data_IF_859624794989
#
_entry.id   IF_859624794989
#
_cell.length_a   1.000
_cell.length_b   1.000
_cell.length_c   1.000
_cell.angle_alpha   90.00
_cell.angle_beta   90.00
_cell.angle_gamma   90.00
#
_symmetry.space_group_name_H-M   'P 1'
#
loop_
_entity.id
_entity.type
_entity.pdbx_description
1 polymer ?
#
# COMPACT_ATOMS: atom_id res chain seq x y z
N UNK A 1 -22.09 -10.91 33.36
CA UNK A 1 -21.13 -11.02 32.92
C UNK A 1 -21.21 -10.68 31.22
N UNK A 2 -21.61 -9.78 30.74
CA UNK A 2 -21.47 -9.14 29.36
C UNK A 2 -21.20 -7.80 29.34
N UNK A 3 -20.85 -7.09 30.35
CA UNK A 3 -19.75 -5.85 29.90
C UNK A 3 -18.45 -6.18 30.26
N UNK A 4 -17.81 -6.83 30.87
CA UNK A 4 -16.43 -7.52 31.01
C UNK A 4 -15.67 -7.76 29.68
N UNK A 5 -16.98 -8.69 28.92
CA UNK A 5 -16.07 -9.31 27.64
C UNK A 5 -16.36 -8.10 26.57
N UNK A 6 -17.37 -7.34 26.49
CA UNK A 6 -17.38 -6.20 25.75
C UNK A 6 -15.62 -5.34 26.04
N UNK A 7 -15.69 -4.80 27.41
CA UNK A 7 -14.42 -4.42 28.06
C UNK A 7 -12.87 -4.95 27.03
N UNK A 8 -13.00 -6.39 27.15
CA UNK A 8 -11.69 -6.67 26.83
C UNK A 8 -11.67 -6.64 25.30
N UNK A 9 -12.63 -7.09 24.42
CA UNK A 9 -13.16 -6.36 23.39
C UNK A 9 -12.49 -4.91 22.71
N UNK A 10 -13.04 -4.06 23.30
CA UNK A 10 -12.42 -2.65 23.25
C UNK A 10 -11.08 -2.88 23.12
N UNK A 11 -10.16 -3.11 24.48
CA UNK A 11 -9.14 -2.95 24.51
C UNK A 11 -7.95 -3.58 23.73
N UNK A 12 -8.92 -5.24 22.94
CA UNK A 12 -7.92 -5.61 21.73
C UNK A 12 -7.80 -5.08 20.86
N UNK A 13 -8.67 -4.26 20.64
CA UNK A 13 -9.01 -3.46 18.92
C UNK A 13 -8.05 -2.71 19.00
N UNK A 14 -8.77 -1.52 20.19
CA UNK A 14 -7.23 -0.65 20.53
C UNK A 14 -6.18 -0.60 20.42
N UNK A 15 -5.43 -2.35 21.29
CA UNK A 15 -3.96 -2.81 20.96
C UNK A 15 -4.01 -2.67 19.45
N UNK A 16 -4.99 -3.55 18.53
CA UNK A 16 -4.81 -3.74 17.38
C UNK A 16 -4.12 -2.03 15.99
N UNK A 17 -5.55 -1.20 16.73
CA UNK A 17 -4.88 0.19 16.34
C UNK A 17 -3.89 0.35 16.39
N UNK A 18 -3.41 0.66 17.17
CA UNK A 18 -2.13 1.27 17.89
C UNK A 18 -1.06 0.70 17.30
N UNK A 19 -0.71 -0.70 16.77
CA UNK A 19 0.24 -1.67 16.14
C UNK A 19 -0.42 -1.52 14.83
N UNK A 20 -0.70 -1.29 14.01
CA UNK A 20 -1.19 -0.46 12.46
C UNK A 20 -0.73 0.42 12.42
N UNK A 21 -1.29 1.62 13.30
CA UNK A 21 -0.71 3.06 12.96
C UNK A 21 0.58 3.09 13.45
N UNK A 22 1.62 2.10 14.15
CA UNK A 22 3.32 2.17 14.40
C UNK A 22 3.45 1.64 12.69
N UNK A 23 2.97 0.41 12.21
CA UNK A 23 3.53 0.19 11.21
C UNK A 23 3.02 0.89 9.68
N UNK A 24 1.87 1.77 9.75
CA UNK A 24 1.35 2.53 8.83
C UNK A 24 2.53 3.92 8.69
N UNK A 25 2.92 3.89 10.07
CA UNK A 25 4.06 5.00 10.00
C UNK A 25 5.32 4.58 9.50
N UNK A 26 6.03 3.79 10.03
CA UNK A 26 7.12 3.00 9.14
C UNK A 26 7.23 2.97 7.79
N UNK A 27 5.84 2.42 7.55
CA UNK A 27 5.92 2.48 6.13
C UNK A 27 5.77 3.44 5.57
N UNK A 28 5.68 4.41 5.62
CA UNK A 28 5.58 6.17 5.35
C UNK A 28 6.75 6.53 5.17
N UNK A 29 7.58 6.61 6.45
CA UNK A 29 9.11 6.77 6.33
C UNK A 29 9.73 5.63 5.00
N UNK A 30 9.57 4.14 4.47
CA UNK A 30 10.30 3.81 3.99
C UNK A 30 10.26 3.86 3.03
N UNK A 31 9.13 4.64 2.56
CA UNK A 31 8.58 4.95 1.26
C UNK A 31 8.90 6.49 0.65
N UNK A 32 9.73 7.11 1.65
CA UNK A 32 9.87 8.56 1.90
C UNK A 32 11.36 8.03 1.37
N UNK A 33 12.36 7.34 2.02
CA UNK A 33 13.62 6.83 1.65
C UNK A 33 13.21 6.53 0.24
N UNK A 34 12.76 5.30 -0.07
CA UNK A 34 12.71 4.90 -1.43
C UNK A 34 12.49 6.15 -2.44
N UNK A 35 11.26 7.00 -1.88
CA UNK A 35 11.71 8.48 -3.04
C UNK A 35 12.75 8.86 -3.43
N UNK A 36 13.50 9.40 -2.04
CA UNK A 36 15.11 10.31 -2.05
C UNK A 36 15.89 9.22 -2.98
N UNK A 37 15.96 7.95 -2.76
CA UNK A 37 17.03 7.41 -3.26
C UNK A 37 16.49 7.41 -4.78
N UNK A 38 15.66 7.12 -5.18
CA UNK A 38 15.18 7.20 -7.01
C UNK A 38 15.69 8.32 -7.07
N UNK A 39 15.15 9.48 -6.49
CA UNK A 39 15.46 10.87 -6.84
C UNK A 39 16.44 11.37 -6.90
N UNK A 40 17.60 10.72 -6.61
CA UNK A 40 19.45 10.77 -6.08
C UNK A 40 20.17 9.59 -7.66
N UNK A 41 19.80 8.84 -7.78
CA UNK A 41 19.59 7.97 -8.91
C UNK A 41 19.12 8.69 -10.24
N UNK A 42 18.41 8.89 -10.29
CA UNK A 42 17.61 9.48 -11.51
C UNK A 42 18.72 10.54 -11.68
N UNK A 43 18.97 11.37 -10.93
CA UNK A 43 20.07 13.05 -11.59
C UNK A 43 21.33 12.05 -11.60
N UNK A 44 21.52 10.97 -11.38
CA UNK A 44 23.32 11.04 -11.13
C UNK A 44 23.27 9.80 -12.40
N UNK A 45 21.85 9.26 -13.16
CA UNK A 45 21.97 8.79 -14.59
C UNK A 45 21.77 9.66 -15.68
N UNK A 46 20.87 10.97 -15.05
CA UNK A 46 21.28 12.14 -15.68
C UNK A 46 22.60 12.89 -16.58
N UNK A 47 23.47 12.93 -15.29
CA UNK A 47 24.69 13.20 -14.99
C UNK A 47 25.72 12.52 -15.77
N UNK A 48 25.47 10.86 -16.00
CA UNK A 48 26.55 9.99 -16.44
C UNK A 48 25.73 10.33 -17.94
N UNK A 49 24.50 10.45 -18.24
CA UNK A 49 24.50 10.65 -19.56
C UNK A 49 24.91 11.55 -20.30
N UNK A 50 24.83 13.40 -19.54
CA UNK A 50 25.70 14.31 -20.41
C UNK A 50 27.16 13.92 -20.54
N UNK A 51 28.03 13.17 -19.26
CA UNK A 51 29.12 12.87 -19.68
C UNK A 51 29.11 12.55 -21.43
N UNK A 52 28.27 11.31 -21.30
CA UNK A 52 28.63 10.31 -22.73
C UNK A 52 28.49 11.24 -23.70
N UNK A 53 27.11 12.03 -23.84
CA UNK A 53 27.21 12.95 -24.94
C UNK A 53 28.28 13.77 -25.45
N UNK A 54 28.75 14.47 -24.26
CA UNK A 54 29.86 15.24 -24.42
C UNK A 54 31.25 14.76 -25.00
N UNK A 55 31.19 12.96 -24.72
CA UNK A 55 32.27 12.30 -24.99
C UNK A 55 32.57 11.91 -26.30
N UNK A 56 31.02 11.36 -26.78
CA UNK A 56 30.61 11.24 -27.94
C UNK A 56 30.68 12.67 -29.17
N UNK A 57 30.32 13.39 -28.38
CA UNK A 57 30.77 15.22 -29.10
C UNK A 57 32.36 15.24 -29.86
N UNK A 58 32.75 15.26 -28.67
CA UNK A 58 34.32 15.26 -28.74
C UNK A 58 34.82 14.18 -29.87
N UNK A 59 34.76 13.16 -29.76
CA UNK A 59 35.01 12.04 -30.98
C UNK A 59 34.33 12.37 -31.91
N UNK A 60 33.09 12.36 -31.88
CA UNK A 60 32.86 12.89 -33.64
C UNK A 60 33.56 14.65 -34.33
N UNK A 61 33.77 14.87 -33.55
CA UNK A 61 34.17 16.14 -33.93
C UNK A 61 35.77 16.13 -34.23
N UNK A 62 36.81 15.44 -33.22
CA UNK A 62 37.98 14.34 -33.81
C UNK A 62 38.13 13.50 -35.26
N UNK A 63 37.10 12.79 -35.58
CA UNK A 63 36.68 12.42 -36.75
C UNK A 63 36.74 13.20 -37.60
N UNK A 64 35.49 13.79 -37.82
CA UNK A 64 35.90 15.14 -38.69
C UNK A 64 36.70 16.21 -39.42
N UNK A 65 37.65 17.00 -38.15
CA UNK A 65 38.95 17.06 -38.41
C UNK A 65 40.03 16.68 -39.12
N UNK A 66 40.02 14.68 -38.60
CA UNK A 66 40.88 14.03 -39.23
C UNK A 66 40.31 14.09 -40.82
N UNK A 67 39.11 13.72 -41.11
CA UNK A 67 38.40 13.68 -42.30
C UNK A 67 39.18 14.48 -42.96
N UNK A 68 38.39 16.43 -42.91
CA UNK A 68 38.96 17.16 -43.62
C UNK A 68 40.42 17.34 -43.55
N UNK A 69 41.05 17.19 -42.71
CA UNK A 69 42.64 17.06 -42.85
C UNK A 69 43.25 16.01 -44.13
N UNK A 70 42.92 15.07 -44.66
CA UNK A 70 42.81 13.95 -45.48
C UNK A 70 42.47 14.53 -46.73
N UNK A 71 41.26 15.10 -46.81
CA UNK A 71 40.74 15.78 -47.81
C UNK A 71 41.45 17.38 -48.68
N UNK A 72 42.38 17.56 -47.37
CA UNK A 72 43.54 18.66 -47.65
C UNK A 72 44.36 18.08 -48.30
N UNK A 73 44.87 17.21 -48.17
CA UNK A 73 46.19 16.44 -48.59
C UNK A 73 46.15 15.88 -49.84
N UNK A 74 44.92 15.40 -49.90
CA UNK A 74 44.40 14.87 -51.47
C UNK A 74 44.69 15.93 -52.30
N UNK A 75 44.30 17.15 -52.14
CA UNK A 75 44.90 18.53 -53.30
C UNK A 75 46.25 18.79 -53.15
N UNK A 76 46.96 18.29 -52.18
CA UNK A 76 48.49 18.25 -52.43
C UNK A 76 49.40 17.48 -53.31
N UNK A 77 49.05 16.61 -53.77
CA UNK A 77 50.06 15.62 -54.24
C UNK A 77 49.43 14.70 -55.29
N UNK A 78 49.81 15.34 -56.69
CA UNK A 78 50.10 14.59 -58.13
C UNK A 78 51.33 14.67 -58.46
N UNK A 79 51.89 13.38 -57.97
CA UNK A 79 52.71 12.54 -59.07
C UNK A 79 53.14 11.19 -58.36
N UNK A 80 52.63 10.35 -59.50
CA UNK A 80 53.72 9.30 -59.80
C UNK A 80 54.01 7.68 -59.31
N UNK A 81 53.11 6.83 -60.32
CA UNK A 81 54.14 5.97 -60.53
C UNK A 81 53.25 4.30 -59.37
N UNK A 82 52.69 3.59 -60.63
CA UNK A 82 52.68 2.27 -60.57
C UNK A 82 52.66 1.15 -59.40
N UNK A 83 51.39 0.65 -59.27
CA UNK A 83 51.21 -1.05 -59.31
C UNK A 83 52.38 -1.50 -59.38
N UNK A 84 52.63 -2.34 -58.36
CA UNK A 84 52.83 -4.42 -59.07
C UNK A 84 53.03 -5.16 -57.60
N UNK A 85 52.20 -5.97 -57.40
CA UNK A 85 52.02 -7.58 -56.85
C UNK A 85 53.46 -8.11 -55.93
N UNK A 86 52.50 -8.70 -54.56
CA UNK A 86 53.10 -10.03 -54.17
C UNK A 86 54.19 -10.62 -53.72
N UNK A 87 54.25 -10.91 -53.16
CA UNK A 87 55.28 -12.28 -52.77
C UNK A 87 54.76 -12.64 -51.48
N UNK A 88 54.41 -13.70 -50.58
CA UNK A 88 54.11 -14.51 -49.88
C UNK A 88 55.32 -15.07 -49.19
N UNK A 89 55.92 -14.97 -47.72
CA UNK A 89 55.96 -16.10 -47.44
C UNK A 89 55.65 -16.40 -45.54
N UNK A 90 55.32 -17.81 -45.68
CA UNK A 90 55.00 -18.17 -44.10
C UNK A 90 56.38 -18.73 -43.39
N UNK A 91 56.04 -18.16 -41.77
CA UNK A 91 57.03 -18.50 -41.14
C UNK A 91 55.90 -18.43 -39.72
N UNK A 92 55.97 -20.09 -39.60
CA UNK A 92 55.53 -20.02 -38.35
C UNK A 92 56.56 -20.50 -37.03
N UNK A 93 56.56 -19.78 -36.30
CA UNK A 93 57.03 -20.34 -34.97
C UNK A 93 56.21 -20.26 -33.54
N UNK A 94 56.14 -21.37 -33.04
CA UNK A 94 55.64 -21.91 -32.44
C UNK A 94 56.12 -21.39 -31.07
N UNK A 95 55.57 -20.70 -30.27
CA UNK A 95 56.56 -20.25 -28.85
C UNK A 95 55.02 -20.84 -27.44
N UNK A 96 55.46 -22.01 -27.60
CA UNK A 96 54.61 -22.53 -26.17
C UNK A 96 55.33 -21.42 -24.79
N UNK A 97 54.37 -20.68 -24.63
CA UNK A 97 54.47 -20.40 -23.08
C UNK A 97 53.23 -20.50 -22.30
N UNK A 98 53.86 -21.94 -22.06
CA UNK A 98 52.71 -22.42 -20.66
C UNK A 98 53.01 -21.90 -19.60
N UNK A 99 52.14 -21.14 -18.78
CA UNK A 99 52.05 -20.67 -17.45
C UNK A 99 52.83 -19.73 -16.66
N UNK A 100 52.14 -18.59 -16.58
CA UNK A 100 51.75 -18.04 -15.33
C UNK A 100 51.16 -16.60 -15.52
N UNK A 101 50.27 -16.61 -15.39
CA UNK A 101 49.47 -15.28 -14.80
C UNK A 101 47.57 -15.54 -14.54
N UNK A 102 47.50 -15.05 -13.17
CA UNK A 102 45.75 -14.78 -12.87
C UNK A 102 45.14 -14.17 -14.24
N UNK A 103 44.21 -15.34 -14.73
CA UNK A 103 43.78 -14.48 -16.07
C UNK A 103 42.62 -13.07 -15.91
N UNK A 104 43.25 -12.38 -16.21
CA UNK A 104 42.05 -11.24 -16.49
C UNK A 104 40.79 -11.50 -16.89
N UNK A 105 40.63 -12.43 -17.68
CA UNK A 105 39.57 -12.82 -18.66
C UNK A 105 38.76 -14.21 -17.73
N UNK A 106 39.10 -14.71 -16.93
CA UNK A 106 38.66 -15.56 -16.44
C UNK A 106 37.51 -14.49 -14.87
N UNK A 107 38.37 -13.86 -14.34
CA UNK A 107 37.83 -12.61 -13.63
C UNK A 107 36.47 -12.19 -14.16
N UNK A 108 37.00 -11.52 -15.40
CA UNK A 108 35.69 -11.22 -16.55
C UNK A 108 34.67 -12.48 -16.59
N UNK A 109 35.07 -13.27 -17.37
CA UNK A 109 33.88 -14.25 -17.66
C UNK A 109 33.39 -14.30 -16.02
N UNK A 110 33.92 -14.64 -15.05
CA UNK A 110 33.37 -15.19 -13.87
C UNK A 110 32.01 -13.49 -13.18
N UNK A 111 32.66 -12.36 -13.78
CA UNK A 111 31.60 -11.42 -13.28
C UNK A 111 30.62 -11.51 -14.48
N UNK A 112 30.37 -11.42 -16.02
CA UNK A 112 30.27 -11.73 -16.69
C UNK A 112 28.73 -12.77 -16.29
N UNK A 113 29.08 -14.02 -16.09
CA UNK A 113 27.97 -14.65 -15.69
C UNK A 113 27.60 -14.53 -14.20
N UNK A 114 27.97 -13.85 -13.45
CA UNK A 114 27.15 -13.60 -11.73
C UNK A 114 26.30 -12.19 -12.54
N UNK A 115 26.49 -11.40 -13.81
CA UNK A 115 25.64 -10.21 -13.85
C UNK A 115 24.46 -10.99 -14.74
N UNK A 116 25.14 -12.30 -15.56
CA UNK A 116 23.56 -12.78 -16.21
C UNK A 116 23.13 -13.35 -15.15
N UNK A 117 23.20 -14.15 -13.67
CA UNK A 117 22.33 -14.56 -13.33
C UNK A 117 21.65 -13.66 -12.42
N UNK A 118 22.09 -12.83 -11.97
CA UNK A 118 21.09 -11.19 -11.91
C UNK A 118 20.34 -10.60 -12.89
N UNK A 119 20.37 -10.52 -13.85
CA UNK A 119 19.95 -10.20 -14.65
C UNK A 119 18.33 -11.03 -14.84
N UNK A 120 18.67 -12.53 -14.50
CA UNK A 120 17.62 -13.56 -15.31
C UNK A 120 16.47 -13.57 -13.93
N UNK A 121 17.26 -13.24 -12.48
CA UNK A 121 16.77 -12.87 -10.90
C UNK A 121 15.57 -12.08 -11.26
N UNK A 122 16.67 -10.71 -11.43
CA UNK A 122 15.28 -9.49 -11.49
C UNK A 122 14.45 -9.81 -12.86
N UNK A 123 14.28 -10.58 -13.92
CA UNK A 123 13.36 -10.65 -14.93
C UNK A 123 12.23 -11.95 -14.24
N UNK A 124 12.35 -12.65 -13.19
CA UNK A 124 11.52 -13.34 -12.44
C UNK A 124 11.17 -12.38 -11.63
N UNK A 125 11.59 -11.57 -10.88
CA UNK A 125 10.85 -10.83 -10.05
C UNK A 125 10.15 -9.73 -10.56
N UNK A 126 10.59 -8.81 -11.84
CA UNK A 126 9.58 -8.50 -12.92
C UNK A 126 8.47 -8.95 -13.30
N UNK A 127 8.37 -10.45 -13.92
CA UNK A 127 7.21 -11.27 -14.11
C UNK A 127 6.24 -11.00 -12.94
N UNK A 128 6.77 -11.41 -11.69
CA UNK A 128 6.02 -11.75 -10.23
C UNK A 128 5.07 -10.40 -10.08
N UNK A 129 5.84 -9.11 -10.48
CA UNK A 129 5.53 -8.05 -10.19
C UNK A 129 4.49 -7.83 -11.22
N UNK A 130 4.46 -8.14 -12.33
CA UNK A 130 3.35 -7.50 -13.28
C UNK A 130 2.32 -8.40 -12.99
N UNK A 131 2.51 -9.73 -12.53
CA UNK A 131 1.18 -10.70 -12.31
C UNK A 131 0.39 -10.17 -10.75
N UNK A 132 1.21 -10.03 -9.95
CA UNK A 132 0.89 -8.99 -8.57
C UNK A 132 0.12 -7.76 -8.49
N UNK A 133 0.24 -6.98 -9.60
CA UNK A 133 -0.32 -5.82 -10.25
C UNK A 133 -1.77 -6.01 -10.92
N UNK A 134 -1.29 -6.91 -12.21
CA UNK A 134 -2.60 -7.18 -12.55
C UNK A 134 -3.51 -7.61 -11.50
N UNK A 135 -3.45 -8.76 -10.56
CA UNK A 135 -4.89 -9.50 -9.51
C UNK A 135 -4.46 -8.16 -8.72
N UNK A 136 -4.00 -7.16 -8.41
CA UNK A 136 -4.53 -6.30 -7.68
C UNK A 136 -5.61 -5.30 -8.46
N UNK A 137 -5.11 -4.94 -9.61
CA UNK A 137 -6.11 -4.01 -10.43
C UNK A 137 -7.63 -4.39 -10.61
N UNK A 138 -7.70 -6.02 -10.70
CA UNK A 138 -8.73 -6.71 -10.56
C UNK A 138 -9.63 -6.87 -9.67
N UNK A 139 -8.57 -7.04 -8.24
CA UNK A 139 -9.59 -6.90 -6.47
C UNK A 139 -9.83 -5.21 -6.52
N UNK A 140 -9.33 -4.48 -6.87
CA UNK A 140 -9.68 -2.74 -6.72
C UNK A 140 -10.60 -2.51 -7.50
N UNK A 141 -11.07 -3.25 -8.50
CA UNK A 141 -12.57 -3.06 -9.71
C UNK A 141 -13.36 -3.64 -9.20
N UNK A 142 -13.38 -4.57 -8.17
CA UNK A 142 -14.35 -5.63 -7.53
C UNK A 142 -14.41 -4.93 -6.15
N UNK A 143 -13.64 -3.89 -6.02
CA UNK A 143 -13.84 -3.14 -4.56
C UNK A 143 -14.77 -1.93 -5.12
N UNK A 144 -14.88 -1.30 -5.98
CA UNK A 144 -15.51 -0.41 -6.67
C UNK A 144 -16.49 -0.43 -7.25
N UNK A 145 -16.72 -2.19 -7.73
CA UNK A 145 -18.16 -2.15 -7.96
C UNK A 145 -18.76 -2.40 -6.62
N UNK A 146 -18.38 -3.23 -6.02
CA UNK A 146 -19.33 -3.49 -3.81
C UNK A 146 -19.67 -1.88 -3.60
N UNK A 147 -18.74 -0.88 -3.99
CA UNK A 147 -19.14 0.30 -3.53
C UNK A 147 -20.50 1.08 -4.56
N UNK A 148 -21.09 0.74 -5.05
CA UNK A 148 -22.26 0.93 -6.14
C UNK A 148 -22.97 -0.13 -5.84
N UNK A 149 -22.89 -1.32 -4.90
CA UNK A 149 -23.77 -2.16 -4.15
C UNK A 149 -24.56 -1.54 -3.02
N UNK A 150 -24.12 -0.22 -2.52
CA UNK A 150 -24.54 0.36 -1.47
C UNK A 150 -25.16 1.88 -1.56
N UNK A 151 -26.58 1.97 -1.11
CA UNK A 151 -27.48 3.08 -1.41
C UNK A 151 -27.22 4.43 -1.37
N UNK A 152 -27.26 5.23 -2.61
CA UNK A 152 -26.82 5.93 -2.48
C UNK A 152 -26.25 7.45 -1.98
N UNK A 153 -27.78 7.06 -1.04
CA UNK A 153 -27.65 8.22 0.53
C UNK A 153 -26.73 7.70 0.76
N UNK A 154 -26.23 6.67 1.18
CA UNK A 154 -25.13 6.07 2.03
C UNK A 154 -23.97 6.62 1.10
N UNK A 155 -24.04 6.51 0.11
CA UNK A 155 -22.18 6.59 -0.48
C UNK A 155 -21.86 8.42 -0.59
N UNK A 156 -23.02 9.14 -0.31
CA UNK A 156 -22.89 10.41 -0.48
C UNK A 156 -22.93 10.97 0.86
N UNK A 157 -23.01 10.35 2.09
CA UNK A 157 -23.20 10.71 3.51
C UNK A 157 -21.68 10.59 4.16
N UNK A 158 -21.56 11.98 4.50
CA UNK A 158 -20.02 11.74 5.13
C UNK A 158 -19.80 10.95 6.59
N UNK A 159 -18.91 10.45 6.66
CA UNK A 159 -18.75 9.48 8.00
C UNK A 159 -19.34 10.19 9.41
N UNK A 160 -18.91 11.53 9.36
CA UNK A 160 -18.86 12.49 9.99
C UNK A 160 -20.04 12.56 10.50
N UNK A 161 -21.20 12.59 9.54
CA UNK A 161 -22.51 12.98 10.06
C UNK A 161 -23.36 11.31 10.44
N UNK A 162 -22.91 10.66 9.93
CA UNK A 162 -23.26 9.52 10.28
C UNK A 162 -22.90 9.36 12.13
N UNK A 163 -21.74 9.52 12.21
CA UNK A 163 -21.50 9.39 13.89
C UNK A 163 -21.77 10.53 14.71
N UNK A 164 -22.40 11.46 14.14
CA UNK A 164 -23.17 12.96 14.87
C UNK A 164 -25.06 11.88 14.75
N UNK A 165 -25.49 11.36 13.66
CA UNK A 165 -26.63 11.02 14.33
C UNK A 165 -26.66 9.75 15.12
N UNK A 166 -25.62 8.57 15.50
CA UNK A 166 -25.50 7.59 16.22
C UNK A 166 -25.17 8.11 16.71
N UNK A 167 -24.51 9.22 17.79
CA UNK A 167 -24.65 9.67 18.96
C UNK A 167 -25.45 10.62 19.19
N UNK A 168 -26.50 11.14 18.55
CA UNK A 168 -27.94 11.31 18.57
C UNK A 168 -28.95 10.27 19.38
N UNK A 169 -28.90 8.93 18.70
CA UNK A 169 -29.61 8.00 18.89
C UNK A 169 -29.13 7.14 19.87
N UNK A 170 -28.10 7.25 20.61
CA UNK A 170 -27.63 6.62 21.75
C UNK A 170 -28.07 7.67 22.78
N UNK A 171 -28.40 9.07 22.56
CA UNK A 171 -28.58 10.04 23.74
C UNK A 171 -30.12 9.83 23.83
N UNK A 172 -30.78 9.80 22.65
CA UNK A 172 -32.31 9.84 22.87
C UNK A 172 -32.73 7.92 23.31
N UNK A 173 -32.13 6.92 23.07
CA UNK A 173 -32.44 5.43 23.81
C UNK A 173 -31.76 6.01 25.54
N UNK A 174 -30.71 6.44 25.71
CA UNK A 174 -30.85 7.09 27.14
C UNK A 174 -31.70 7.70 28.01
N UNK A 175 -32.27 8.65 27.25
CA UNK A 175 -33.70 9.69 27.69
C UNK A 175 -34.59 8.79 27.90
N UNK A 176 -34.74 7.40 26.76
CA UNK A 176 -36.34 6.53 26.67
C UNK A 176 -36.01 5.71 28.08
N UNK A 177 -34.89 5.56 28.08
CA UNK A 177 -34.29 4.30 29.52
C UNK A 177 -34.32 5.05 31.01
N UNK A 178 -34.38 6.58 30.92
CA UNK A 178 -34.76 7.14 32.01
C UNK A 178 -36.04 7.64 32.50
N UNK A 179 -36.50 7.75 31.30
CA UNK A 179 -38.09 7.77 31.10
C UNK A 179 -38.73 6.49 31.58
N UNK A 180 -37.98 5.79 31.31
CA UNK A 180 -38.99 4.31 31.79
C UNK A 180 -38.75 4.09 32.98
N UNK A 181 -37.75 4.39 33.67
CA UNK A 181 -37.37 3.81 34.71
C UNK A 181 -38.11 4.87 36.10
N UNK A 182 -38.54 6.25 35.81
CA UNK A 182 -39.34 7.17 36.13
C UNK A 182 -41.06 6.55 35.96
N UNK A 183 -40.93 6.10 35.09
CA UNK A 183 -42.78 5.41 35.42
C UNK A 183 -42.33 4.07 35.90
N UNK A 184 -41.78 3.09 36.06
CA UNK A 184 -41.71 2.17 36.60
C UNK A 184 -41.61 2.49 38.62
N UNK A 185 -40.68 3.67 38.19
CA UNK A 185 -40.69 4.31 39.67
C UNK A 185 -42.29 4.56 40.51
N UNK A 186 -42.98 4.98 39.59
CA UNK A 186 -44.05 5.74 39.95
C UNK A 186 -45.01 5.07 39.80
N UNK A 187 -45.17 3.58 38.94
CA UNK A 187 -46.08 2.60 39.13
C UNK A 187 -45.66 1.55 40.47
N UNK A 188 -44.51 1.66 41.19
CA UNK A 188 -43.89 0.91 42.11
C UNK A 188 -44.72 1.61 43.67
N UNK A 189 -45.01 3.42 43.51
CA UNK A 189 -45.47 4.40 44.51
C UNK A 189 -47.23 3.97 44.32
N UNK A 190 -47.74 4.01 42.82
CA UNK A 190 -49.11 3.62 43.25
C UNK A 190 -49.45 1.90 43.73
N UNK A 191 -48.75 0.74 43.50
CA UNK A 191 -48.52 -0.37 44.20
C UNK A 191 -49.15 -0.07 45.66
N UNK A 192 -48.19 0.57 46.24
CA UNK A 192 -48.44 0.70 47.54
C UNK A 192 -49.64 1.52 48.17
N UNK A 193 -49.97 2.01 47.62
CA UNK A 193 -51.59 2.37 47.91
C UNK A 193 -52.47 1.65 48.16
N UNK A 194 -53.03 1.37 49.64
CA UNK A 194 -54.14 1.03 50.44
C UNK A 194 -54.62 2.07 51.47
N UNK A 195 -55.84 1.83 51.36
CA UNK A 195 -56.66 2.58 52.43
C UNK A 195 -57.84 1.62 53.29
N UNK A 196 -58.32 2.08 54.29
CA UNK A 196 -59.02 1.30 54.85
C UNK A 196 -60.15 2.31 54.66
N UNK A 197 -61.35 1.39 54.67
CA UNK A 197 -62.85 2.11 54.57
C UNK A 197 -63.93 1.52 55.90
N UNK A 198 -64.56 2.48 56.01
CA UNK A 198 -65.51 2.13 57.21
C UNK A 198 -66.77 2.28 56.76
N UNK A 199 -67.52 0.72 56.75
CA UNK A 199 -68.89 0.63 56.29
C UNK A 199 -70.07 1.02 57.72
N UNK A 200 -70.99 1.60 57.01
CA UNK A 200 -71.93 2.19 58.13
C UNK A 200 -72.00 1.27 59.40
N UNK A 201 -72.30 -0.10 58.97
CA UNK A 201 -72.47 -1.21 59.79
C UNK A 201 -71.15 -1.32 60.86
N UNK A 202 -70.28 -1.12 60.23
CA UNK A 202 -69.04 -0.85 61.86
C UNK A 202 -68.34 -1.85 61.01
N UNK A 203 -68.21 -2.72 59.64
CA UNK A 203 -66.90 -3.28 59.63
C UNK A 203 -65.71 -2.15 58.28
N UNK A 204 -64.79 -2.85 58.87
CA UNK A 204 -63.59 -2.24 57.92
C UNK A 204 -63.31 -2.84 56.81
N UNK A 205 -62.85 -2.19 55.61
CA UNK A 205 -62.75 -2.94 54.36
C UNK A 205 -61.20 -2.62 53.97
N UNK A 206 -60.46 -3.24 53.86
CA UNK A 206 -59.23 -2.59 53.21
C UNK A 206 -59.51 -2.63 51.63
N UNK A 207 -59.19 -1.26 51.10
CA UNK A 207 -59.31 -1.52 49.45
C UNK A 207 -58.13 -0.78 49.22
N UNK A 208 -57.12 -1.39 47.90
CA UNK A 208 -56.38 -1.41 47.38
C UNK A 208 -56.16 -1.40 45.83
N UNK A 209 -55.62 -0.71 45.07
CA UNK A 209 -54.98 -0.77 43.76
C UNK A 209 -54.42 -2.17 43.44
N UNK A 210 -55.34 -2.90 42.97
CA UNK A 210 -54.56 -4.62 42.69
C UNK A 210 -54.59 -4.61 41.24
N UNK A 211 -53.13 -3.85 40.94
CA UNK A 211 -52.91 -3.92 38.92
C UNK A 211 -52.89 -5.24 38.52
N UNK A 212 -53.79 -5.99 38.04
CA UNK A 212 -54.08 -7.16 37.25
C UNK A 212 -53.41 -7.17 35.94
N UNK A 213 -52.21 -7.69 36.48
CA UNK A 213 -51.42 -8.41 35.47
C UNK A 213 -51.99 -9.02 34.42
N UNK A 214 -52.57 -8.75 33.43
CA UNK A 214 -52.74 -9.81 32.12
C UNK A 214 -51.72 -10.60 31.98
N UNK A 215 -51.35 -11.59 32.62
CA UNK A 215 -51.02 -12.74 31.78
C UNK A 215 -50.86 -13.23 30.73
N UNK A 216 -50.45 -12.54 29.58
CA UNK A 216 -50.09 -12.82 28.22
C UNK A 216 -50.25 -14.24 28.27
N UNK A 217 -51.06 -14.91 27.79
CA UNK A 217 -51.16 -16.70 27.58
C UNK A 217 -50.27 -16.43 25.85
N UNK A 218 -49.11 -16.76 26.26
CA UNK A 218 -48.25 -17.85 25.32
C UNK A 218 -48.60 -18.80 24.67
N UNK A 219 -49.41 -18.41 23.64
CA UNK A 219 -50.04 -19.98 22.61
C UNK A 219 -48.27 -20.20 21.87
N UNK A 220 -48.07 -21.56 21.93
CA UNK A 220 -47.19 -22.71 21.65
C UNK A 220 -47.71 -21.96 19.58
#
# INVERSE_FOLDING_TARGET
MAKGQVCSQILEKQRKLASLESDASTLAQTLELIQQERIALSAKLTEMSAYYMKVAELMNGKLQEQQASKELEKHGMEMDANDEQTAETGGNSSLDIKNLENDPRKDLMAKLDSAKAKFEEISKIKSKLVMENTEMKQVLEKVKCRENDFKPELRTMEIENLEKEYNALLSDKARETDYFQSLQSQFEKLKGISHVVKCACGEEYQVGLDLCARQNETHA
#
